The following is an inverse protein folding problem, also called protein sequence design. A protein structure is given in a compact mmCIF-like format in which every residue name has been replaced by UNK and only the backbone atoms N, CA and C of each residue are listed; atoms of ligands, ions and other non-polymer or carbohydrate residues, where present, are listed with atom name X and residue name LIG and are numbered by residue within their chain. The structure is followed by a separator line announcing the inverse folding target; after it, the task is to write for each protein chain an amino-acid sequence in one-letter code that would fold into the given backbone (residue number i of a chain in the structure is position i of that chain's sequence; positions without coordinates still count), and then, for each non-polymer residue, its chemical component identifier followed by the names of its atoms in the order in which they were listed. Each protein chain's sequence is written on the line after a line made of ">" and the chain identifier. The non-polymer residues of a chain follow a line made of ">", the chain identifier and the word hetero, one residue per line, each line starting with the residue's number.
data_IF_557754933078
#
_entry.id   IF_557754933078
#
_cell.length_a   1.000
_cell.length_b   1.000
_cell.length_c   1.000
_cell.angle_alpha   90.00
_cell.angle_beta   90.00
_cell.angle_gamma   90.00
#
_symmetry.space_group_name_H-M   'P 1'
#
loop_
_entity.id
_entity.type
_entity.pdbx_description
1 polymer ?
#
# COMPACT_ATOMS: atom_id res chain seq x y z
N UNK A 1 -5.90 17.88 -0.43
CA UNK A 1 -5.58 16.53 -0.66
C UNK A 1 -5.71 15.69 -1.79
N UNK A 2 -5.46 15.37 -2.75
CA UNK A 2 -6.25 15.01 -3.90
C UNK A 2 -5.66 13.33 -4.48
N UNK A 3 -6.33 12.82 -5.20
CA UNK A 3 -5.49 11.91 -6.16
C UNK A 3 -5.44 12.41 -7.85
N UNK A 4 -5.44 13.55 -7.82
CA UNK A 4 -4.98 14.04 -9.23
C UNK A 4 -4.28 15.33 -8.84
N UNK A 5 -3.68 15.42 -9.97
CA UNK A 5 -2.41 16.82 -10.55
C UNK A 5 -2.22 17.32 -11.60
N UNK A 6 -3.03 18.54 -11.20
CA UNK A 6 -2.98 19.83 -12.22
C UNK A 6 -1.95 19.65 -13.34
N UNK A 7 -0.70 19.54 -13.12
CA UNK A 7 0.48 19.34 -13.92
C UNK A 7 0.51 18.21 -14.39
N UNK A 8 0.07 17.12 -14.13
CA UNK A 8 -0.34 15.91 -15.46
C UNK A 8 -1.11 15.79 -16.35
N UNK A 9 -2.57 16.62 -15.59
CA UNK A 9 -3.79 16.72 -16.43
C UNK A 9 -3.28 17.95 -17.74
N UNK A 10 -2.67 18.44 -17.88
CA UNK A 10 -2.48 19.92 -18.66
C UNK A 10 -2.10 19.04 -19.49
N UNK A 11 -0.59 18.40 -19.21
CA UNK A 11 0.08 17.81 -20.20
C UNK A 11 -1.21 17.37 -21.16
N UNK A 12 -1.52 16.11 -19.95
CA UNK A 12 -2.32 15.39 -21.09
C UNK A 12 -3.86 15.85 -22.13
N UNK A 13 -3.74 17.20 -21.81
CA UNK A 13 -4.83 17.94 -22.26
C UNK A 13 -4.39 19.05 -23.71
N UNK A 14 -3.04 19.07 -23.36
CA UNK A 14 -2.09 19.20 -24.38
C UNK A 14 -2.73 21.44 -24.13
N UNK A 15 -2.67 21.72 -22.72
CA UNK A 15 -3.10 22.80 -22.52
C UNK A 15 -1.76 23.70 -22.42
N UNK A 16 -2.11 25.02 -22.23
CA UNK A 16 -0.73 26.44 -21.93
C UNK A 16 -1.26 26.35 -20.38
N UNK A 17 -0.39 26.74 -19.94
CA UNK A 17 -0.39 27.53 -18.19
C UNK A 17 -1.42 28.10 -17.76
N UNK A 18 -2.17 27.87 -16.40
CA UNK A 18 -3.16 28.31 -16.10
C UNK A 18 -4.27 28.44 -16.96
N UNK A 19 -4.36 27.88 -18.21
CA UNK A 19 -6.03 27.80 -18.86
C UNK A 19 -6.73 26.80 -18.31
N UNK A 20 -8.00 27.40 -17.90
CA UNK A 20 -9.29 26.74 -18.02
C UNK A 20 -8.52 26.08 -16.25
N UNK A 21 -7.82 26.87 -15.44
CA UNK A 21 -7.47 26.32 -14.15
C UNK A 21 -8.83 25.80 -13.54
N UNK A 22 -9.28 26.58 -12.96
CA UNK A 22 -10.86 26.96 -12.13
C UNK A 22 -11.82 25.71 -12.51
N UNK A 23 -11.82 25.72 -13.87
CA UNK A 23 -12.84 24.17 -14.45
C UNK A 23 -12.19 22.75 -14.35
N UNK A 24 -10.83 22.85 -14.75
CA UNK A 24 -10.76 21.40 -14.48
C UNK A 24 -9.75 21.13 -12.90
N UNK A 25 -9.82 22.01 -11.96
CA UNK A 25 -9.89 22.20 -10.26
C UNK A 25 -11.48 21.84 -10.33
N UNK A 26 -12.40 21.88 -10.49
CA UNK A 26 -13.77 21.50 -10.43
C UNK A 26 -14.21 19.99 -10.68
N UNK A 27 -13.77 19.75 -11.73
CA UNK A 27 -13.95 18.62 -12.59
C UNK A 27 -12.77 17.80 -11.45
N UNK A 28 -11.48 17.81 -11.60
CA UNK A 28 -10.50 17.42 -10.37
C UNK A 28 -11.13 17.09 -8.77
N UNK A 29 -12.21 17.86 -8.31
CA UNK A 29 -12.66 17.50 -7.38
C UNK A 29 -13.74 16.39 -7.37
N UNK A 30 -14.67 16.53 -8.44
CA UNK A 30 -15.75 15.41 -9.41
C UNK A 30 -15.23 14.19 -9.07
N UNK A 31 -14.04 14.01 -9.60
CA UNK A 31 -13.02 13.14 -9.21
C UNK A 31 -12.15 12.19 -8.42
N UNK A 32 -12.23 13.09 -7.56
CA UNK A 32 -12.02 13.06 -6.00
C UNK A 32 -12.83 12.24 -5.45
N UNK A 33 -14.13 13.11 -5.17
CA UNK A 33 -15.76 12.36 -5.26
C UNK A 33 -15.89 10.86 -5.21
N UNK A 34 -15.53 10.93 -6.69
CA UNK A 34 -15.34 9.71 -7.08
C UNK A 34 -15.00 8.42 -6.96
N UNK A 35 -14.07 9.32 -6.30
CA UNK A 35 -12.80 7.86 -6.37
C UNK A 35 -13.03 7.63 -4.41
N UNK A 36 -13.21 8.84 -3.67
CA UNK A 36 -13.34 8.36 -2.46
C UNK A 36 -15.18 7.47 -2.41
N UNK A 37 -15.56 7.63 -2.91
CA UNK A 37 -17.00 7.15 -2.93
C UNK A 37 -16.52 5.03 -3.26
N UNK A 38 -15.83 5.28 -4.34
CA UNK A 38 -15.80 4.23 -4.86
C UNK A 38 -14.70 3.15 -3.92
N UNK A 39 -13.43 3.52 -3.62
CA UNK A 39 -12.61 3.51 -2.20
C UNK A 39 -13.67 2.71 -1.04
N UNK A 40 -14.15 3.99 -0.35
CA UNK A 40 -15.06 3.63 0.63
C UNK A 40 -16.14 2.23 0.23
N UNK A 41 -16.56 2.11 -0.19
CA UNK A 41 -17.14 0.61 -1.15
C UNK A 41 -16.41 -0.34 -1.04
N UNK A 42 -15.24 -0.07 -1.35
CA UNK A 42 -14.05 -1.56 -1.38
C UNK A 42 -13.22 -1.60 -0.07
N UNK A 43 -12.84 -0.76 0.62
CA UNK A 43 -12.09 -0.34 1.65
C UNK A 43 -13.01 -0.46 2.77
N UNK A 44 -14.40 -0.26 3.30
CA UNK A 44 -15.14 0.33 4.32
C UNK A 44 -14.10 1.48 5.12
N UNK A 45 -14.66 1.71 6.37
CA UNK A 45 -13.96 2.90 6.96
C UNK A 45 -12.77 2.27 7.61
N UNK A 46 -12.70 1.32 8.34
CA UNK A 46 -11.71 0.75 9.49
C UNK A 46 -11.24 -0.44 8.62
N UNK A 47 -9.96 -0.22 8.89
CA UNK A 47 -8.86 -1.79 8.55
C UNK A 47 -9.56 -3.21 9.79
N UNK A 48 -8.84 -3.57 9.55
CA UNK A 48 -8.83 -5.29 10.61
C UNK A 48 -8.15 -5.15 11.66
N UNK A 49 -7.45 -4.12 11.80
CA UNK A 49 -6.72 -3.42 13.36
C UNK A 49 -7.76 -2.24 13.54
N UNK A 50 -8.72 -1.76 13.22
CA UNK A 50 -9.62 -1.18 13.99
C UNK A 50 -9.47 0.55 13.58
N UNK A 51 -8.30 1.03 12.80
CA UNK A 51 -8.01 2.00 12.50
C UNK A 51 -9.00 2.41 11.28
N UNK A 52 -8.87 3.84 11.64
CA UNK A 52 -9.61 4.60 10.53
C UNK A 52 -9.08 4.15 9.00
N UNK A 53 -9.61 4.08 8.33
CA UNK A 53 -9.22 4.32 6.71
C UNK A 53 -9.56 6.15 6.16
N UNK A 54 -8.23 6.96 5.97
CA UNK A 54 -8.78 8.20 5.84
C UNK A 54 -8.41 8.32 4.34
N UNK A 55 -9.85 8.88 4.05
CA UNK A 55 -9.76 9.09 2.36
C UNK A 55 -9.72 11.26 2.45
N UNK A 56 -8.97 11.56 1.34
CA UNK A 56 -8.45 10.70 -0.07
C UNK A 56 -6.91 9.99 0.56
N UNK A 57 -6.93 8.85 -0.19
CA UNK A 57 -5.73 8.19 -0.04
C UNK A 57 -4.31 9.41 -0.21
N UNK A 58 -3.25 8.91 0.41
CA UNK A 58 -1.77 9.66 0.26
C UNK A 58 -0.57 8.92 0.60
N UNK A 59 0.28 9.30 0.04
CA UNK A 59 1.75 8.83 0.63
C UNK A 59 1.44 7.96 2.16
N UNK A 60 1.23 8.73 3.08
CA UNK A 60 0.89 8.94 4.08
C UNK A 60 0.19 8.39 5.10
N UNK A 61 -1.13 7.78 3.93
CA UNK A 61 -2.17 6.82 4.57
C UNK A 61 -1.96 5.69 4.88
N UNK A 62 -2.54 4.87 4.81
CA UNK A 62 -2.88 3.04 5.38
C UNK A 62 -4.45 2.74 4.89
N UNK A 63 -4.54 2.35 3.22
CA UNK A 63 -3.09 1.94 2.19
C UNK A 63 -3.00 3.76 1.97
N UNK A 64 -1.76 3.48 1.24
CA UNK A 64 -1.11 4.62 0.70
C UNK A 64 -1.51 4.59 -0.93
N UNK A 65 -1.97 5.80 -1.39
CA UNK A 65 -2.23 6.34 -2.72
C UNK A 65 -0.90 5.76 -3.63
N UNK A 66 -1.80 4.21 -4.47
CA UNK A 66 -0.58 4.07 -5.03
C UNK A 66 -0.19 5.23 -6.73
N UNK A 67 0.61 4.67 -7.33
CA UNK A 67 1.26 5.83 -8.21
C UNK A 67 -0.19 5.26 -9.59
N UNK A 68 -0.22 4.05 -9.67
CA UNK A 68 -1.46 3.70 -10.76
C UNK A 68 -2.84 4.45 -10.70
N UNK A 69 -3.21 4.63 -9.36
CA UNK A 69 -4.46 4.76 -8.98
C UNK A 69 -4.06 6.44 -9.14
N UNK A 70 -3.28 7.03 -8.89
CA UNK A 70 -3.13 8.30 -9.34
C UNK A 70 -3.23 8.78 -10.51
N UNK A 71 -2.67 7.70 -11.72
CA UNK A 71 -2.71 8.00 -13.39
C UNK A 71 -3.90 7.74 -13.74
N UNK A 72 -4.67 6.71 -13.37
CA UNK A 72 -6.34 6.76 -13.51
C UNK A 72 -7.21 7.82 -13.25
N UNK A 73 -7.35 8.10 -11.75
CA UNK A 73 -7.33 9.55 -11.65
C UNK A 73 -7.37 10.59 -12.57
N UNK A 74 -6.20 10.73 -12.92
CA UNK A 74 -5.85 12.02 -13.95
C UNK A 74 -6.01 11.66 -15.15
N UNK A 75 -6.00 10.16 -15.62
CA UNK A 75 -7.08 10.24 -17.03
C UNK A 75 -8.30 10.08 -16.86
N UNK A 76 -8.94 10.20 -15.76
CA UNK A 76 -10.62 10.29 -15.57
C UNK A 76 -11.05 11.69 -15.67
N UNK A 77 -10.41 12.78 -15.08
CA UNK A 77 -10.34 13.73 -15.81
C UNK A 77 -10.92 14.39 -16.85
N UNK A 78 -9.32 13.93 -17.76
CA UNK A 78 -8.90 14.05 -19.08
C UNK A 78 -10.08 13.85 -19.80
N UNK A 79 -11.05 12.43 -19.25
CA UNK A 79 -12.14 11.56 -20.19
C UNK A 79 -13.62 12.76 -19.73
N UNK A 80 -13.57 13.11 -18.65
CA UNK A 80 -14.58 13.94 -17.90
C UNK A 80 -14.78 15.09 -19.08
N UNK A 81 -13.17 15.88 -18.93
CA UNK A 81 -13.44 17.63 -20.03
C UNK A 81 -13.93 16.76 -21.41
N UNK A 82 -13.66 15.41 -21.74
CA UNK A 82 -13.55 15.42 -22.80
C UNK A 82 -15.15 14.99 -23.31
N UNK A 83 -15.39 14.44 -22.24
CA UNK A 83 -17.16 13.71 -22.39
C UNK A 83 -17.79 15.05 -22.59
N UNK A 84 -17.67 16.07 -21.42
CA UNK A 84 -18.34 17.63 -21.85
C UNK A 84 -18.21 18.10 -22.86
N UNK A 85 -17.31 18.17 -23.68
CA UNK A 85 -17.28 18.94 -24.84
C UNK A 85 -16.81 18.20 -26.23
N UNK A 86 -17.01 17.17 -26.11
CA UNK A 86 -16.98 16.11 -27.47
C UNK A 86 -18.24 15.26 -27.21
N UNK A 87 -18.95 14.92 -26.06
CA UNK A 87 -20.03 13.82 -26.23
C UNK A 87 -19.11 12.38 -26.73
N UNK A 88 -17.83 12.18 -26.00
CA UNK A 88 -17.27 10.98 -26.28
C UNK A 88 -17.47 9.58 -25.21
N UNK A 89 -18.66 9.28 -25.00
CA UNK A 89 -18.94 8.50 -23.97
C UNK A 89 -18.24 7.44 -23.65
N UNK A 90 -17.59 6.35 -24.56
CA UNK A 90 -16.74 5.29 -24.77
C UNK A 90 -15.43 5.59 -23.85
N UNK A 91 -14.87 7.09 -24.17
CA UNK A 91 -13.68 7.12 -23.35
C UNK A 91 -13.74 7.42 -21.88
N UNK A 92 -15.08 7.85 -21.46
CA UNK A 92 -15.18 7.88 -19.86
C UNK A 92 -15.47 6.24 -19.80
N UNK A 93 -16.57 5.45 -20.58
CA UNK A 93 -16.89 4.35 -19.61
C UNK A 93 -15.62 3.39 -19.80
N UNK A 94 -14.86 3.94 -20.69
CA UNK A 94 -13.73 2.89 -20.24
C UNK A 94 -12.36 3.50 -19.55
N UNK A 95 -12.16 4.51 -19.19
CA UNK A 95 -11.59 4.73 -18.06
C UNK A 95 -12.55 4.47 -16.55
N UNK A 96 -13.72 4.19 -16.48
CA UNK A 96 -14.38 3.86 -15.29
C UNK A 96 -14.05 2.12 -15.05
N UNK A 97 -14.41 1.85 -16.45
CA UNK A 97 -14.13 0.44 -16.22
C UNK A 97 -12.36 -0.01 -16.24
N UNK A 98 -11.46 0.97 -15.96
CA UNK A 98 -10.02 0.64 -15.88
C UNK A 98 -10.41 1.01 -14.21
N UNK A 99 -10.64 1.86 -13.51
CA UNK A 99 -10.75 2.07 -12.59
C UNK A 99 -11.06 0.89 -12.01
N UNK A 100 -12.71 0.59 -11.97
CA UNK A 100 -13.20 -0.51 -11.59
C UNK A 100 -12.52 -2.06 -11.30
N UNK A 101 -11.91 -2.21 -12.55
CA UNK A 101 -10.87 -3.54 -12.91
C UNK A 101 -9.86 -3.38 -11.53
N UNK A 102 -9.10 -2.09 -11.61
CA UNK A 102 -8.06 -1.81 -10.22
C UNK A 102 -8.44 -1.59 -9.22
N UNK A 103 -8.97 -1.82 -8.53
CA UNK A 103 -9.80 -1.35 -7.54
C UNK A 103 -10.49 -3.06 -7.20
N UNK A 104 -10.97 -3.31 -8.00
CA UNK A 104 -11.12 -5.06 -8.28
C UNK A 104 -9.93 -5.80 -7.93
N UNK A 105 -8.90 -5.75 -8.53
CA UNK A 105 -7.76 -6.36 -8.50
C UNK A 105 -6.94 -5.55 -7.59
N UNK A 106 -7.01 -4.64 -7.08
CA UNK A 106 -5.97 -4.48 -5.63
C UNK A 106 -7.00 -4.19 -4.11
N UNK A 107 -7.98 -4.04 -4.34
CA UNK A 107 -8.56 -4.06 -2.91
C UNK A 107 -9.58 -5.11 -2.79
N UNK A 108 -10.32 -5.94 -3.84
CA UNK A 108 -10.74 -6.78 -3.68
C UNK A 108 -12.18 -6.69 -4.11
N UNK A 109 -13.24 -7.50 -3.64
CA UNK A 109 -14.61 -7.40 -3.11
C UNK A 109 -14.56 -7.44 -1.55
N UNK A 110 -15.08 -6.47 -0.67
CA UNK A 110 -15.29 -6.61 0.46
C UNK A 110 -16.35 -7.22 0.42
N UNK A 111 -16.88 -8.10 0.66
CA UNK A 111 -18.60 -8.29 1.70
C UNK A 111 -18.57 -8.95 3.04
N UNK A 112 -18.15 -7.91 3.90
CA UNK A 112 -18.53 -8.59 5.37
C UNK A 112 -17.44 -8.04 6.15
N UNK A 113 -15.95 -8.29 5.45
CA UNK A 113 -14.73 -8.40 6.19
C UNK A 113 -13.83 -6.27 6.06
N UNK A 114 -13.46 -6.08 7.39
CA UNK A 114 -12.73 -4.84 7.38
C UNK A 114 -11.26 -4.95 6.04
N UNK A 115 -10.87 -4.12 5.85
CA UNK A 115 -10.14 -4.18 4.92
C UNK A 115 -8.35 -4.90 5.66
N UNK A 116 -7.50 -4.86 4.82
CA UNK A 116 -6.67 -5.88 5.53
C UNK A 116 -5.05 -5.15 4.79
N UNK A 117 -4.43 -4.16 5.44
CA UNK A 117 -2.95 -4.01 4.92
C UNK A 117 -2.17 -4.82 3.85
N UNK A 118 -1.35 -5.32 3.36
CA UNK A 118 -0.50 -6.03 2.64
C UNK A 118 0.31 -5.89 3.49
N UNK A 119 0.66 -7.36 4.25
CA UNK A 119 2.28 -7.52 4.74
C UNK A 119 3.23 -7.60 3.69
N UNK A 120 4.50 -7.33 4.09
CA UNK A 120 5.75 -7.60 3.49
C UNK A 120 6.58 -8.03 4.75
N UNK A 121 7.85 -8.60 4.26
CA UNK A 121 9.13 -8.78 5.18
C UNK A 121 10.38 -8.99 4.45
N UNK A 122 10.92 -8.57 4.32
CA UNK A 122 12.27 -8.38 3.49
C UNK A 122 13.17 -8.74 4.50
N UNK A 123 14.17 -9.01 4.62
CA UNK A 123 15.77 -9.81 4.70
C UNK A 123 17.02 -9.22 3.58
N UNK A 124 17.96 -8.76 4.62
CA UNK A 124 18.78 -8.23 4.06
C UNK A 124 20.23 -8.52 5.04
N UNK A 125 21.55 -9.31 4.72
CA UNK A 125 21.15 -10.52 3.24
C UNK A 125 19.77 -11.78 3.20
N UNK A 126 19.79 -11.98 2.30
CA UNK A 126 18.89 -13.13 2.23
C UNK A 126 19.43 -15.13 2.65
N UNK A 127 21.08 -14.30 2.02
CA UNK A 127 21.79 -16.05 2.96
C UNK A 127 23.06 -15.50 3.71
N UNK A 128 23.57 -16.73 4.57
CA UNK A 128 24.52 -15.70 5.45
C UNK A 128 25.10 -17.09 6.35
N UNK A 129 26.37 -16.78 6.73
CA UNK A 129 26.76 -17.63 7.67
C UNK A 129 26.16 -17.45 9.17
N UNK A 130 27.11 -18.47 9.93
CA UNK A 130 26.41 -18.31 11.49
C UNK A 130 27.30 -16.86 11.89
N UNK A 131 26.14 -16.16 13.06
CA UNK A 131 27.20 -14.62 13.32
C UNK A 131 27.01 -13.86 12.57
N UNK A 132 26.76 -13.96 11.23
CA UNK A 132 26.29 -13.04 10.71
C UNK A 132 25.04 -12.11 10.71
N UNK A 133 24.88 -10.35 10.63
CA UNK A 133 24.02 -9.94 11.06
C UNK A 133 22.88 -9.88 9.80
N UNK A 134 21.75 -10.14 10.27
CA UNK A 134 20.94 -9.82 9.11
C UNK A 134 19.87 -8.81 9.43
N UNK A 135 19.44 -7.75 8.62
CA UNK A 135 18.43 -6.45 8.85
C UNK A 135 17.50 -7.59 8.50
N UNK A 136 16.40 -7.24 8.97
CA UNK A 136 15.04 -7.62 8.38
C UNK A 136 14.21 -6.11 8.69
N UNK A 137 13.64 -5.90 7.30
CA UNK A 137 11.93 -5.04 7.24
C UNK A 137 10.83 -5.66 6.93
N UNK A 138 9.61 -4.46 7.60
CA UNK A 138 8.74 -5.46 7.20
C UNK A 138 7.34 -3.87 6.75
N UNK A 139 6.34 -4.55 6.72
CA UNK A 139 4.99 -3.46 6.51
C UNK A 139 3.71 -4.03 6.58
N UNK A 140 3.00 -3.32 6.83
CA UNK A 140 1.52 -3.86 7.16
C UNK A 140 1.09 -4.96 8.14
N UNK A 141 2.11 -4.28 8.98
CA UNK A 141 1.82 -5.27 10.50
C UNK A 141 0.37 -4.37 11.25
N UNK A 142 0.15 -5.07 12.39
CA UNK A 142 -1.27 -3.65 13.42
C UNK A 142 0.05 -2.73 13.84
N UNK A 143 -0.55 -1.49 13.73
CA UNK A 143 0.10 -0.87 14.15
C UNK A 143 0.73 -0.24 15.84
N UNK A 144 1.83 0.28 16.22
CA UNK A 144 2.10 0.26 17.25
C UNK A 144 2.09 -1.41 18.00
N UNK A 145 2.44 -2.06 18.02
CA UNK A 145 1.84 -3.37 18.51
C UNK A 145 3.71 -4.12 18.72
N UNK A 146 4.32 -4.85 19.16
CA UNK A 146 5.22 -5.61 19.53
C UNK A 146 4.90 -6.65 18.88
N UNK A 147 5.97 -7.10 18.21
CA UNK A 147 6.03 -8.58 17.43
C UNK A 147 6.60 -9.47 18.10
N UNK A 148 6.14 -10.76 17.66
CA UNK A 148 6.80 -12.23 17.98
C UNK A 148 7.79 -12.58 16.87
N UNK A 149 8.70 -12.78 16.96
CA UNK A 149 9.44 -13.58 15.94
C UNK A 149 10.75 -14.60 16.45
N UNK A 150 10.36 -15.58 15.15
CA UNK A 150 11.11 -17.09 15.49
C UNK A 150 11.89 -17.13 14.01
N UNK A 151 12.99 -17.64 14.05
CA UNK A 151 14.21 -18.12 13.61
C UNK A 151 14.25 -19.47 13.58
N UNK A 152 14.36 -20.81 12.69
CA UNK A 152 14.65 -21.72 12.96
C UNK A 152 13.29 -22.40 14.21
N UNK A 153 12.25 -22.34 14.05
CA UNK A 153 11.79 -22.19 15.15
C UNK A 153 11.99 -22.22 16.92
N UNK A 154 13.00 -21.23 16.83
CA UNK A 154 13.82 -20.97 18.25
C UNK A 154 13.11 -19.28 17.97
N UNK A 155 13.73 -18.96 19.61
CA UNK A 155 13.49 -17.51 19.63
C UNK A 155 15.08 -17.12 19.27
N UNK A 156 15.25 -15.91 18.96
CA UNK A 156 16.58 -14.89 18.72
C UNK A 156 16.34 -13.97 19.30
N UNK A 157 17.58 -13.24 19.67
CA UNK A 157 17.64 -11.96 20.75
C UNK A 157 17.44 -10.79 19.36
N UNK A 158 16.72 -9.74 19.17
CA UNK A 158 16.93 -9.06 18.03
C UNK A 158 17.63 -7.75 18.45
N UNK A 159 17.95 -7.01 17.86
CA UNK A 159 18.44 -5.28 18.29
C UNK A 159 17.26 -4.39 17.05
N UNK A 160 16.54 -3.83 18.04
CA UNK A 160 16.24 -3.54 19.19
C UNK A 160 15.23 -5.11 20.24
N UNK A 161 15.66 -5.41 21.32
CA UNK A 161 15.30 -6.60 22.03
C UNK A 161 13.79 -6.50 21.88
N UNK A 162 13.13 -5.79 21.91
CA UNK A 162 11.28 -5.84 21.32
C UNK A 162 11.70 -4.63 19.95
N UNK A 163 11.01 -5.39 19.14
CA UNK A 163 10.60 -5.35 18.05
C UNK A 163 9.12 -4.62 18.19
N UNK A 164 8.62 -3.32 17.96
CA UNK A 164 7.34 -2.86 18.27
C UNK A 164 7.60 -2.02 16.81
N UNK A 165 6.24 -2.69 15.82
CA UNK A 165 6.10 -1.95 14.83
C UNK A 165 5.41 -0.18 14.95
N UNK A 166 5.63 0.60 13.70
CA UNK A 166 5.40 1.74 13.50
C UNK A 166 4.00 1.88 13.89
N UNK A 167 3.59 3.66 14.06
CA UNK A 167 1.95 3.44 14.23
C UNK A 167 1.42 3.91 12.34
N UNK A 168 1.89 3.21 11.58
CA UNK A 168 1.63 2.92 10.19
C UNK A 168 1.94 1.22 9.74
N UNK A 169 2.36 0.24 11.07
CA UNK A 169 2.62 -0.95 10.81
C UNK A 169 4.13 -1.29 10.77
N UNK A 170 5.10 -0.39 10.17
CA UNK A 170 6.27 -0.61 9.54
C UNK A 170 7.13 -1.07 10.73
N UNK A 171 8.14 -2.00 10.53
CA UNK A 171 9.30 -2.35 11.42
C UNK A 171 10.39 -2.39 10.85
N UNK A 172 11.38 -2.16 11.69
CA UNK A 172 12.96 -2.10 11.49
C UNK A 172 14.06 -3.53 12.38
N UNK A 173 14.59 -4.28 12.18
CA UNK A 173 15.35 -5.20 13.41
C UNK A 173 16.54 -5.65 12.83
N UNK A 174 17.24 -5.81 13.59
CA UNK A 174 18.58 -6.46 13.11
C UNK A 174 18.87 -7.61 13.80
N UNK A 175 19.54 -8.99 13.72
CA UNK A 175 19.75 -10.27 14.49
C UNK A 175 21.13 -10.66 13.83
N UNK A 176 21.98 -11.57 14.56
CA UNK A 176 22.61 -12.35 14.38
C UNK A 176 22.41 -13.64 14.53
N UNK A 177 22.65 -14.39 12.96
CA UNK A 177 22.30 -16.14 13.05
C UNK A 177 23.10 -17.01 14.37
N UNK A 178 22.21 -17.47 14.77
CA UNK A 178 22.38 -18.11 15.95
C UNK A 178 23.76 -19.46 15.72
N UNK A 179 24.55 -19.16 16.54
CA UNK A 179 25.90 -20.53 16.67
C UNK A 179 25.06 -22.05 16.34
N UNK A 180 23.70 -22.38 17.24
CA UNK A 180 23.23 -24.07 16.83
C UNK A 180 22.33 -24.12 15.53
N UNK A 181 22.11 -22.65 14.22
CA UNK A 181 21.49 -22.97 13.26
C UNK A 181 22.18 -24.07 12.65
N UNK A 182 21.62 -25.05 11.91
CA UNK A 182 22.13 -25.91 10.62
C UNK A 182 22.62 -25.22 10.02
N UNK A 183 23.19 -25.58 8.56
CA UNK A 183 22.80 -24.92 7.50
C UNK A 183 21.51 -25.59 6.39
N UNK A 184 21.72 -24.91 5.34
CA UNK A 184 20.56 -24.54 4.39
C UNK A 184 19.10 -23.82 4.85
N UNK A 185 17.95 -24.24 4.13
CA UNK A 185 17.01 -23.58 3.97
C UNK A 185 16.12 -23.29 5.35
N UNK A 186 16.37 -22.06 6.21
CA UNK A 186 15.97 -21.83 7.43
C UNK A 186 14.33 -20.91 7.44
N UNK A 187 13.67 -21.05 8.49
CA UNK A 187 12.39 -19.78 8.12
C UNK A 187 12.21 -18.95 9.05
N UNK A 188 12.42 -17.57 8.71
CA UNK A 188 11.86 -16.25 9.32
C UNK A 188 10.37 -16.21 9.99
N UNK A 189 9.59 -16.25 11.19
CA UNK A 189 8.31 -16.00 11.15
C UNK A 189 8.33 -14.70 11.97
N UNK A 190 8.11 -14.10 11.71
CA UNK A 190 7.31 -12.32 12.05
C UNK A 190 5.63 -12.27 12.25
N UNK A 191 5.57 -12.07 13.69
CA UNK A 191 3.85 -12.32 13.52
C UNK A 191 3.34 -11.48 14.89
N UNK A 192 2.29 -10.52 14.50
CA UNK A 192 1.84 -9.27 15.49
C UNK A 192 0.33 -10.22 16.39
N UNK A 193 -0.38 -9.85 16.41
CA UNK A 193 -1.76 -10.51 17.34
C UNK A 193 -3.11 -10.85 15.94
N UNK A 194 -2.82 -10.34 14.86
CA UNK A 194 -3.82 -10.76 13.68
C UNK A 194 -3.37 -11.54 12.86
N UNK A 195 -1.87 -12.14 13.36
CA UNK A 195 -1.07 -13.04 12.23
C UNK A 195 0.39 -12.83 11.60
N UNK A 196 0.86 -13.43 10.44
CA UNK A 196 2.54 -12.68 10.34
C UNK A 196 2.54 -13.78 9.07
N UNK A 197 3.86 -13.47 8.69
CA UNK A 197 4.39 -14.09 7.83
C UNK A 197 5.45 -14.52 7.66
N UNK A 198 5.93 -15.60 6.95
CA UNK A 198 7.29 -16.34 7.11
C UNK A 198 7.94 -16.22 5.72
N UNK A 199 9.44 -15.85 6.08
CA UNK A 199 9.95 -15.24 5.18
C UNK A 199 11.25 -16.74 5.01
N UNK A 200 11.76 -17.34 3.94
CA UNK A 200 13.03 -17.73 3.64
C UNK A 200 14.40 -17.19 3.74
N UNK A 201 15.12 -18.47 4.61
CA UNK A 201 16.72 -18.13 4.42
C UNK A 201 17.59 -19.14 4.70
N UNK A 202 18.87 -18.97 3.49
CA UNK A 202 19.53 -19.79 3.57
C UNK A 202 20.91 -19.32 4.46
N UNK A 203 20.62 -20.56 5.18
CA UNK A 203 22.31 -20.51 6.18
C UNK A 203 23.28 -21.19 5.28
N UNK A 204 24.51 -20.96 5.37
CA UNK A 204 25.82 -21.41 4.41
C UNK A 204 27.02 -21.49 5.26
#
# INVERSE_FOLDING_TARGET
>A
MSYTEYDSIKIKLRIANDSMRDEIELYMQEIDDLLDNRLRARLGSINIYGDEIVLPLTSETVPELPLELKGIANNLVVAKIRLQNSEKPMLWDAEVNILDNYLDRVYGYIRGTAFRPRRATTLSPQTGAIAQVVTVTGSGYAPIQKLTITFSEGTIVTTPVSVISTSKGAFSFTFPIPADTADGAVTLKVNDTFGGLVSSFQVT
#
